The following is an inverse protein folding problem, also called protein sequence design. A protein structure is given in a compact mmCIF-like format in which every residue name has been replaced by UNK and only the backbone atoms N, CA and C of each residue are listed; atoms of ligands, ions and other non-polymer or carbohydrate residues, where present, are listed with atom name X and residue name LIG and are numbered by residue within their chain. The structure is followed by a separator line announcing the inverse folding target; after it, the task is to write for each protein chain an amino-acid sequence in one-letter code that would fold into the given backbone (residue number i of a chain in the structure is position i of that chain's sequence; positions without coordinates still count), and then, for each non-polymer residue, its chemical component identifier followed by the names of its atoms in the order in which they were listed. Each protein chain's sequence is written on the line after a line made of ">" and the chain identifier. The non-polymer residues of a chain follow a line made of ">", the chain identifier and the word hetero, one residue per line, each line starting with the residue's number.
data_IF_962682652592
#
_entry.id   IF_962682652592
#
_cell.length_a   1.000
_cell.length_b   1.000
_cell.length_c   1.000
_cell.angle_alpha   90.00
_cell.angle_beta   90.00
_cell.angle_gamma   90.00
#
_symmetry.space_group_name_H-M   'P 1'
#
loop_
_entity.id
_entity.type
_entity.pdbx_description
1 polymer ?
#
# COMPACT_ATOMS: atom_id res chain seq x y z
N UNK A 1 7.87 6.24 -6.35
CA UNK A 1 6.85 5.82 -6.15
C UNK A 1 6.02 4.55 -7.11
N UNK A 2 5.12 3.43 -6.83
CA UNK A 2 4.99 2.51 -8.13
C UNK A 2 3.70 1.23 -7.34
N UNK A 3 3.00 1.24 -8.16
CA UNK A 3 1.66 -0.15 -8.34
C UNK A 3 2.13 -1.21 -9.41
N UNK A 4 1.88 -2.16 -8.77
CA UNK A 4 1.70 -3.76 -9.88
C UNK A 4 0.15 -3.82 -9.88
N UNK A 5 0.50 -4.41 -11.42
CA UNK A 5 -1.16 -5.13 -11.60
C UNK A 5 -1.08 -6.40 -12.30
N UNK A 6 -1.94 -7.32 -12.29
CA UNK A 6 -2.10 -8.60 -12.57
C UNK A 6 -3.32 -9.00 -13.15
N UNK A 7 -3.54 -9.01 -14.52
CA UNK A 7 -5.11 -9.37 -14.59
C UNK A 7 -5.41 -11.32 -14.07
N UNK A 8 -6.73 -11.17 -14.38
CA UNK A 8 -7.08 -12.56 -14.07
C UNK A 8 -6.04 -13.80 -15.01
N UNK A 9 -6.38 -14.54 -14.33
CA UNK A 9 -5.29 -15.80 -15.17
C UNK A 9 -4.45 -15.63 -15.54
N UNK A 10 -3.18 -14.41 -14.68
CA UNK A 10 -1.79 -14.36 -15.08
C UNK A 10 -1.72 -13.80 -16.66
N UNK A 11 -2.96 -13.23 -17.59
CA UNK A 11 -2.81 -12.86 -18.96
C UNK A 11 -1.81 -11.89 -19.42
N UNK A 12 -2.16 -10.96 -18.09
CA UNK A 12 -0.77 -9.31 -18.13
C UNK A 12 -0.33 -9.54 -17.05
N UNK A 13 0.67 -8.60 -16.53
CA UNK A 13 1.48 -8.41 -15.80
C UNK A 13 1.89 -6.94 -16.09
N UNK A 14 1.39 -6.19 -15.15
CA UNK A 14 2.41 -4.76 -14.94
C UNK A 14 3.13 -4.45 -13.79
N UNK A 15 3.88 -3.15 -14.39
CA UNK A 15 4.27 -2.01 -13.27
C UNK A 15 4.54 -0.81 -13.60
N UNK A 16 3.72 0.00 -13.03
CA UNK A 16 3.31 1.49 -13.22
C UNK A 16 4.19 2.32 -12.36
N UNK A 17 5.09 2.94 -12.65
CA UNK A 17 6.04 3.75 -11.75
C UNK A 17 6.29 5.34 -12.12
N UNK A 18 7.03 5.74 -10.58
CA UNK A 18 7.68 7.17 -11.46
C UNK A 18 8.14 7.84 -10.13
N UNK A 19 9.22 8.31 -10.35
CA UNK A 19 9.92 9.72 -9.62
C UNK A 19 9.51 10.93 -9.84
N UNK A 20 10.14 11.86 -8.87
CA UNK A 20 9.11 13.24 -9.39
C UNK A 20 9.71 13.95 -11.24
N UNK A 21 10.69 13.49 -11.33
CA UNK A 21 10.98 13.87 -12.77
C UNK A 21 11.09 12.88 -13.96
N UNK A 22 10.55 11.68 -13.64
CA UNK A 22 10.16 10.74 -14.85
C UNK A 22 9.04 9.49 -14.27
N UNK A 23 8.11 9.10 -15.31
CA UNK A 23 7.08 8.23 -15.03
C UNK A 23 7.67 7.35 -16.43
N UNK A 24 7.28 5.61 -16.16
CA UNK A 24 7.52 4.83 -16.71
C UNK A 24 6.40 3.27 -16.71
N UNK A 25 5.89 3.11 -17.32
CA UNK A 25 5.21 2.25 -17.37
C UNK A 25 5.81 0.63 -18.27
N UNK A 26 5.20 -0.37 -17.37
CA UNK A 26 6.28 -1.50 -18.02
C UNK A 26 4.60 -2.85 -18.21
N UNK A 27 4.29 -3.39 -19.23
CA UNK A 27 3.42 -4.24 -19.40
C UNK A 27 4.13 -5.73 -20.35
N UNK A 28 4.10 -6.91 -19.62
CA UNK A 28 4.46 -8.25 -20.47
C UNK A 28 2.75 -8.74 -21.00
N UNK A 29 2.52 -9.46 -21.70
CA UNK A 29 1.24 -9.81 -22.07
C UNK A 29 1.10 -10.20 -23.35
N UNK A 30 0.65 -10.99 -24.14
CA UNK A 30 0.05 -11.53 -25.53
C UNK A 30 -0.71 -10.40 -26.18
N UNK A 31 -0.19 -9.67 -27.21
CA UNK A 31 -1.07 -8.75 -28.31
C UNK A 31 -2.15 -9.36 -28.80
N UNK A 32 -2.28 -10.69 -28.82
CA UNK A 32 -3.22 -11.50 -29.19
C UNK A 32 -4.54 -11.63 -28.62
N UNK A 33 -4.59 -11.26 -27.49
CA UNK A 33 -5.25 -11.77 -26.50
C UNK A 33 -4.79 -11.97 -24.81
N UNK A 34 -5.68 -12.41 -24.26
CA UNK A 34 -6.12 -12.85 -22.54
C UNK A 34 -5.44 -14.18 -22.77
N UNK A 35 -3.87 -14.66 -23.13
CA UNK A 35 -3.12 -15.70 -23.08
C UNK A 35 -2.29 -15.92 -21.73
N UNK A 36 -2.95 -17.39 -21.17
CA UNK A 36 -2.24 -17.36 -19.41
C UNK A 36 -0.34 -17.21 -19.55
N UNK A 37 0.25 -16.31 -18.82
CA UNK A 37 1.32 -16.95 -18.84
C UNK A 37 2.11 -17.64 -17.69
N UNK A 38 1.86 -18.44 -17.62
CA UNK A 38 1.62 -19.28 -16.12
C UNK A 38 3.23 -20.07 -15.96
N UNK A 39 4.59 -20.08 -17.61
CA UNK A 39 5.10 -20.88 -17.49
C UNK A 39 6.51 -19.62 -17.75
N UNK A 40 6.69 -18.75 -18.30
CA UNK A 40 7.50 -17.94 -18.88
C UNK A 40 8.88 -17.97 -18.04
N UNK A 41 10.05 -18.39 -18.63
CA UNK A 41 11.55 -19.06 -17.93
C UNK A 41 11.01 -19.41 -16.39
N UNK A 42 10.09 -20.44 -16.48
CA UNK A 42 9.52 -21.02 -15.18
C UNK A 42 9.01 -20.73 -13.97
N UNK A 43 8.35 -19.60 -13.93
CA UNK A 43 7.49 -18.84 -13.57
C UNK A 43 6.24 -18.28 -14.09
N UNK A 44 5.09 -17.69 -13.18
CA UNK A 44 4.01 -17.32 -13.65
C UNK A 44 4.17 -15.63 -13.76
N UNK A 45 3.75 -14.95 -14.72
CA UNK A 45 3.97 -13.95 -14.79
C UNK A 45 3.37 -12.86 -14.72
N UNK A 46 3.27 -12.24 -13.52
CA UNK A 46 2.08 -11.19 -12.85
C UNK A 46 3.30 -9.35 -12.40
N UNK A 47 2.63 -8.66 -12.40
CA UNK A 47 2.81 -7.78 -11.80
C UNK A 47 4.60 -7.11 -11.42
N UNK A 48 4.70 -8.20 -9.65
CA UNK A 48 6.14 -8.05 -9.12
C UNK A 48 7.08 -8.82 -10.20
N UNK A 49 6.61 -9.66 -10.93
CA UNK A 49 7.65 -10.52 -11.47
C UNK A 49 8.91 -9.82 -12.59
N UNK A 50 8.50 -9.91 -13.85
CA UNK A 50 9.51 -9.78 -15.22
C UNK A 50 8.92 -7.91 -15.03
N UNK A 51 7.56 -7.37 -15.07
CA UNK A 51 7.30 -6.10 -15.49
C UNK A 51 8.36 -5.37 -14.22
N UNK A 52 8.18 -5.61 -13.14
CA UNK A 52 8.77 -4.63 -12.26
C UNK A 52 10.19 -4.57 -12.07
N UNK A 53 11.02 -6.21 -12.41
CA UNK A 53 12.53 -6.15 -12.95
C UNK A 53 12.50 -5.17 -13.63
N UNK A 54 12.01 -5.35 -15.18
CA UNK A 54 12.24 -4.39 -16.54
C UNK A 54 12.19 -3.20 -16.17
N UNK A 55 10.87 -2.54 -15.14
CA UNK A 55 10.76 -1.48 -14.53
C UNK A 55 12.02 -0.61 -14.12
N UNK A 56 12.56 -1.96 -13.23
CA UNK A 56 13.49 -1.01 -11.92
C UNK A 56 14.97 -0.97 -13.01
N UNK A 57 15.35 -1.54 -13.87
CA UNK A 57 16.29 -1.84 -14.48
C UNK A 57 16.53 -0.54 -15.56
N UNK A 58 15.29 -0.42 -16.42
CA UNK A 58 15.17 1.03 -17.09
C UNK A 58 15.17 2.14 -16.37
N UNK A 59 14.74 2.54 -15.26
CA UNK A 59 14.94 3.06 -14.64
C UNK A 59 16.04 3.74 -14.07
N UNK A 60 16.70 2.63 -13.15
CA UNK A 60 18.33 2.81 -12.88
C UNK A 60 19.19 3.58 -13.95
N UNK A 61 19.20 2.99 -15.01
CA UNK A 61 19.44 3.49 -16.20
C UNK A 61 18.88 5.13 -16.36
N UNK A 62 17.73 5.38 -16.44
CA UNK A 62 17.06 6.03 -16.93
C UNK A 62 17.60 7.33 -15.82
N UNK A 63 17.22 7.83 -14.68
CA UNK A 63 17.05 8.51 -13.65
C UNK A 63 19.09 8.32 -12.80
N UNK A 64 19.01 6.43 -12.68
CA UNK A 64 20.33 6.66 -11.83
C UNK A 64 22.02 7.55 -12.16
N UNK A 65 21.55 8.44 -12.92
CA UNK A 65 22.54 9.54 -12.86
C UNK A 65 21.95 11.14 -12.36
N UNK A 66 20.94 11.00 -11.40
CA UNK A 66 20.51 12.26 -11.39
C UNK A 66 20.16 11.90 -10.11
N UNK A 67 20.53 13.43 -8.96
CA UNK A 67 20.44 13.06 -7.92
C UNK A 67 18.99 13.05 -6.94
N UNK A 68 18.62 11.90 -6.26
CA UNK A 68 17.44 11.81 -5.91
C UNK A 68 16.63 12.90 -5.39
N UNK A 69 15.48 13.18 -6.07
CA UNK A 69 14.64 14.50 -5.13
C UNK A 69 13.26 13.58 -4.57
N UNK A 70 13.02 14.40 -3.55
CA UNK A 70 11.93 13.67 -2.67
C UNK A 70 10.59 14.52 -3.21
N UNK A 71 9.36 13.46 -2.93
CA UNK A 71 8.33 14.02 -3.53
C UNK A 71 7.46 14.96 -2.90
N UNK A 72 7.42 16.27 -3.24
CA UNK A 72 6.37 17.46 -2.69
C UNK A 72 5.69 17.01 -1.50
N UNK A 73 5.76 17.24 -0.28
CA UNK A 73 4.55 16.99 0.61
C UNK A 73 3.50 17.56 -0.05
N UNK A 74 1.92 17.10 0.28
CA UNK A 74 1.03 18.35 -0.54
C UNK A 74 0.84 19.07 0.79
N UNK A 75 0.27 20.66 0.35
CA UNK A 75 0.01 21.69 1.26
C UNK A 75 -1.10 21.48 1.99
N UNK A 76 -1.77 20.31 2.23
CA UNK A 76 -3.25 19.80 2.54
C UNK A 76 -3.24 18.31 3.00
N UNK A 77 -2.66 18.31 4.05
CA UNK A 77 -2.84 16.30 4.27
C UNK A 77 -4.49 15.94 3.95
N UNK A 78 -4.38 14.52 3.75
CA UNK A 78 -5.39 13.95 3.78
C UNK A 78 -5.99 13.83 4.86
N UNK A 79 -7.14 14.10 5.62
CA UNK A 79 -7.63 13.68 6.83
C UNK A 79 -8.39 12.51 6.53
N UNK A 80 -7.58 11.41 7.64
CA UNK A 80 -8.15 10.30 7.69
C UNK A 80 -9.30 9.72 8.02
N UNK A 81 -10.39 9.23 7.41
CA UNK A 81 -11.65 8.90 8.07
C UNK A 81 -11.44 7.10 8.27
N UNK A 82 -11.80 6.68 9.57
CA UNK A 82 -12.42 5.54 9.64
C UNK A 82 -13.46 5.25 9.04
N UNK A 83 -13.33 3.90 8.25
CA UNK A 83 -14.25 3.14 7.55
C UNK A 83 -14.73 2.37 8.49
N UNK A 84 -15.53 2.51 9.30
CA UNK A 84 -16.63 1.86 10.09
C UNK A 84 -17.99 1.33 9.37
N UNK A 85 -18.00 2.28 8.12
CA UNK A 85 -19.62 1.98 7.10
C UNK A 85 -19.40 2.51 6.19
N UNK A 86 -19.45 1.79 4.80
CA UNK A 86 -19.67 2.15 3.25
C UNK A 86 -21.12 2.93 3.66
N UNK A 87 -21.46 4.01 2.43
CA UNK A 87 -22.50 4.66 2.49
C UNK A 87 -23.72 3.53 2.04
N UNK A 88 -23.55 2.29 1.46
CA UNK A 88 -23.95 0.99 1.28
C UNK A 88 -24.13 -0.12 1.87
N UNK A 89 -23.12 0.41 3.16
CA UNK A 89 -23.15 -1.40 3.80
C UNK A 89 -24.54 -1.07 4.76
N UNK A 90 -25.21 -2.66 4.76
CA UNK A 90 -26.05 -3.12 5.85
C UNK A 90 -25.25 -4.06 6.48
N UNK A 91 -25.38 -3.36 8.21
CA UNK A 91 -25.45 -4.00 9.48
C UNK A 91 -24.36 -2.94 10.08
N UNK A 92 -24.44 -3.22 11.33
CA UNK A 92 -23.42 -2.67 12.28
C UNK A 92 -22.07 -3.38 12.62
N UNK A 93 -20.75 -3.07 12.06
CA UNK A 93 -19.59 -3.83 12.46
C UNK A 93 -18.89 -1.91 13.17
N UNK A 94 -18.45 -3.23 14.85
CA UNK A 94 -17.85 -1.95 15.27
C UNK A 94 -16.40 -2.35 15.40
N UNK A 95 -15.75 -2.06 14.38
CA UNK A 95 -14.23 -2.68 14.38
C UNK A 95 -13.21 -1.89 15.17
N UNK A 96 -12.30 -2.66 15.79
CA UNK A 96 -11.60 -2.20 17.12
C UNK A 96 -10.56 -1.47 16.45
N UNK A 97 -10.22 -0.51 17.45
CA UNK A 97 -9.21 0.69 17.18
C UNK A 97 -8.09 0.29 16.55
N UNK A 98 -7.40 1.09 15.46
CA UNK A 98 -6.27 0.80 14.31
C UNK A 98 -5.07 0.76 15.42
N UNK A 99 -4.37 -0.05 15.22
CA UNK A 99 -3.11 0.20 15.88
C UNK A 99 -2.36 0.01 14.60
N UNK A 100 -1.54 1.83 15.16
CA UNK A 100 -0.96 2.02 13.96
C UNK A 100 0.52 1.91 14.29
N UNK A 101 1.26 0.85 13.22
CA UNK A 101 2.53 0.83 13.05
C UNK A 101 3.27 1.50 12.17
N UNK A 102 4.13 2.45 12.90
CA UNK A 102 5.15 3.27 12.33
C UNK A 102 6.19 2.36 12.09
N UNK A 103 6.31 2.12 10.55
CA UNK A 103 7.99 1.44 10.47
C UNK A 103 8.77 2.49 9.75
N UNK A 104 9.40 3.14 11.23
CA UNK A 104 10.51 3.71 11.29
C UNK A 104 11.45 2.47 12.02
N UNK A 105 12.37 2.35 11.68
CA UNK A 105 13.29 1.59 12.13
C UNK A 105 14.10 2.19 13.12
N UNK A 106 14.08 2.18 14.74
CA UNK A 106 15.33 2.18 15.02
C UNK A 106 14.88 1.50 16.68
N UNK A 107 15.17 0.63 17.40
CA UNK A 107 14.89 -0.06 18.49
C UNK A 107 15.14 0.96 19.51
N UNK A 108 13.92 0.80 19.96
CA UNK A 108 13.19 1.11 21.80
C UNK A 108 12.22 0.78 22.24
N UNK A 109 12.36 -0.29 22.89
CA UNK A 109 10.61 -0.45 23.27
C UNK A 109 9.64 0.97 23.83
N UNK A 110 8.89 1.20 23.75
CA UNK A 110 7.90 2.27 23.88
C UNK A 110 7.58 1.64 25.39
N UNK A 111 7.84 2.58 26.31
CA UNK A 111 7.36 2.32 28.11
C UNK A 111 5.94 1.69 27.55
N UNK A 112 5.52 1.17 28.94
CA UNK A 112 4.08 0.32 28.86
C UNK A 112 3.27 1.67 29.36
N UNK A 113 2.17 2.10 28.71
CA UNK A 113 1.08 2.88 28.97
C UNK A 113 -0.07 3.01 30.31
N UNK A 114 0.58 4.44 30.99
CA UNK A 114 -0.35 4.44 32.13
C UNK A 114 -1.61 3.44 32.59
N UNK A 115 -1.55 2.92 33.76
CA UNK A 115 -3.09 2.16 34.07
C UNK A 115 -4.07 3.38 34.01
N UNK A 116 -4.90 3.03 33.92
CA UNK A 116 -6.67 3.85 33.81
C UNK A 116 -6.95 4.23 35.20
N UNK A 117 -7.40 5.31 35.30
CA UNK A 117 -7.63 5.08 37.36
C UNK A 117 -9.17 4.29 37.34
N UNK A 118 -9.10 4.26 38.70
CA UNK A 118 -10.51 3.26 38.88
C UNK A 118 -11.82 3.98 38.57
N UNK A 119 -13.29 3.14 38.25
CA UNK A 119 -14.16 3.95 38.00
C UNK A 119 -14.85 4.57 39.44
N UNK A 120 -15.56 5.73 39.07
CA UNK A 120 -16.08 6.28 40.25
C UNK A 120 -16.80 5.15 40.77
N UNK A 121 -17.86 5.45 41.97
CA UNK A 121 -18.24 4.59 42.09
C UNK A 121 -19.98 5.15 41.80
N UNK A 122 -21.17 4.27 42.25
CA UNK A 122 -22.33 4.17 41.72
C UNK A 122 -23.12 4.76 42.40
N UNK A 123 -24.12 5.20 41.85
CA UNK A 123 -24.52 6.69 42.28
C UNK A 123 -25.30 5.54 43.54
N UNK A 124 -25.91 6.48 44.89
CA UNK A 124 -26.92 5.91 45.68
C UNK A 124 -27.71 6.04 45.61
N UNK A 125 -28.99 5.19 46.31
CA UNK A 125 -30.03 5.00 45.96
C UNK A 125 -30.74 6.19 46.42
N UNK A 126 -31.80 7.15 45.56
CA UNK A 126 -32.52 7.94 45.20
C UNK A 126 -33.36 7.90 46.36
N UNK A 127 -33.71 8.93 46.91
CA UNK A 127 -34.95 8.72 48.24
C UNK A 127 -36.53 8.54 47.29
#
# INVERSE_FOLDING_TARGET
>A
AGKTGTTDNYADGWFCGYTPNLEATVWIGYPRGEVPMLNVHGIAVSGPTFPATIWKTFMQKAVGRTKPVDFKVPSVLPTWHSFTRGQYAVGSYSPPPPTYYYSGGSSGTPPPPPTPPPPPPPPGPTP
#
